data_IF_689713295958
#
_entry.id   IF_689713295958
#
_cell.length_a   1.000
_cell.length_b   1.000
_cell.length_c   1.000
_cell.angle_alpha   90.00
_cell.angle_beta   90.00
_cell.angle_gamma   90.00
#
_symmetry.space_group_name_H-M   'P 1'
#
loop_
_entity.id
_entity.type
_entity.pdbx_description
1 polymer ?
#
# COMPACT_ATOMS: atom_id res chain seq x y z
N UNK A 1 -6.00 -3.04 -0.16
CA UNK A 1 -6.38 -2.65 1.45
C UNK A 1 -5.34 -2.47 2.65
N UNK A 2 -5.13 -0.50 2.70
CA UNK A 2 -3.47 -0.31 3.53
C UNK A 2 -3.47 -0.45 4.98
N UNK A 3 -4.81 -1.12 5.72
CA UNK A 3 -4.61 -0.24 6.84
C UNK A 3 -4.75 -1.90 7.84
N UNK A 4 -5.13 -2.99 6.68
CA UNK A 4 -4.84 -4.38 7.33
C UNK A 4 -3.14 -5.35 7.06
N UNK A 5 -2.92 -4.15 6.60
CA UNK A 5 -1.30 -4.19 6.10
C UNK A 5 -0.20 -3.43 7.30
N UNK A 6 -0.71 -3.06 8.13
CA UNK A 6 0.19 -1.82 8.85
C UNK A 6 0.66 -2.90 9.96
N UNK A 7 1.80 -2.61 10.51
CA UNK A 7 2.31 -3.68 11.49
C UNK A 7 1.52 -3.08 12.93
N UNK A 8 2.00 -3.75 13.89
CA UNK A 8 1.17 -2.89 15.04
C UNK A 8 2.14 -1.80 15.78
N UNK A 9 3.24 -1.94 15.66
CA UNK A 9 3.79 0.06 16.02
C UNK A 9 3.87 0.80 14.69
N UNK A 10 3.03 0.44 13.66
CA UNK A 10 2.54 1.49 12.59
C UNK A 10 1.14 2.00 12.56
N UNK A 11 0.80 2.00 13.54
CA UNK A 11 -0.84 2.48 13.99
C UNK A 11 -1.17 3.26 14.70
N UNK A 12 -0.27 4.06 15.13
CA UNK A 12 -0.39 5.69 15.54
C UNK A 12 -1.14 6.12 15.90
N UNK A 13 -1.62 6.91 14.08
CA UNK A 13 -2.81 7.47 13.82
C UNK A 13 -3.55 6.86 12.98
N UNK A 14 -3.75 5.45 13.40
CA UNK A 14 -4.51 4.59 12.38
C UNK A 14 -6.40 5.52 12.21
N UNK A 15 -6.41 5.58 13.69
CA UNK A 15 -8.12 6.34 14.45
C UNK A 15 -8.36 7.60 13.86
N UNK A 16 -7.31 8.30 13.90
CA UNK A 16 -7.58 9.85 13.38
C UNK A 16 -7.47 9.73 11.70
N UNK A 17 -6.69 9.22 10.88
CA UNK A 17 -6.65 8.85 9.22
C UNK A 17 -7.96 8.13 8.76
N UNK A 18 -8.70 6.98 9.91
CA UNK A 18 -9.89 6.55 9.20
C UNK A 18 -10.86 7.66 9.37
N UNK A 19 -10.87 8.06 10.71
CA UNK A 19 -11.56 9.22 10.60
C UNK A 19 -11.79 10.23 9.47
N UNK A 20 -10.78 10.80 8.98
CA UNK A 20 -10.80 11.90 8.10
C UNK A 20 -10.75 11.51 6.69
N UNK A 21 -10.19 9.82 6.33
CA UNK A 21 -10.92 9.45 5.23
C UNK A 21 -12.50 9.13 4.85
N UNK A 22 -13.38 9.00 6.10
CA UNK A 22 -14.69 8.97 6.09
C UNK A 22 -15.43 9.85 5.74
N UNK A 23 -14.65 11.28 6.27
CA UNK A 23 -15.38 12.59 6.36
C UNK A 23 -15.15 13.26 4.99
N UNK A 24 -13.78 12.88 4.73
CA UNK A 24 -13.63 12.95 3.14
C UNK A 24 -14.48 12.16 1.82
N UNK A 25 -14.87 10.84 2.27
CA UNK A 25 -15.85 9.92 1.26
C UNK A 25 -16.81 10.61 1.65
N UNK A 26 -17.55 11.29 2.27
CA UNK A 26 -18.61 11.85 2.43
C UNK A 26 -18.65 13.39 1.84
N UNK A 27 -17.87 13.94 1.73
CA UNK A 27 -17.63 14.89 0.91
C UNK A 27 -17.25 14.60 -0.74
N UNK A 28 -17.39 13.77 -0.84
CA UNK A 28 -17.24 13.51 -2.46
C UNK A 28 -15.62 12.86 -2.68
N UNK A 29 -15.23 13.31 -2.05
CA UNK A 29 -13.45 13.39 -2.22
C UNK A 29 -12.88 11.43 -2.49
N UNK A 30 -11.96 11.64 -3.64
CA UNK A 30 -11.42 10.32 -4.05
C UNK A 30 -10.24 10.55 -2.79
N UNK A 31 -10.24 8.97 -1.84
CA UNK A 31 -9.16 9.19 -0.98
C UNK A 31 -8.09 7.89 -0.98
N UNK A 32 -6.92 8.33 -0.92
CA UNK A 32 -5.83 7.58 -0.84
C UNK A 32 -5.26 7.24 0.60
N UNK A 33 -4.82 6.18 1.11
CA UNK A 33 -4.11 5.82 2.35
C UNK A 33 -2.91 5.40 2.26
N UNK A 34 -1.92 6.20 2.70
CA UNK A 34 -0.09 5.68 2.31
C UNK A 34 0.48 5.51 3.34
N UNK A 35 1.38 4.21 3.33
CA UNK A 35 2.07 3.70 4.11
C UNK A 35 3.45 3.32 3.59
N UNK A 36 4.68 3.30 4.77
CA UNK A 36 5.76 3.07 4.25
C UNK A 36 6.41 1.71 5.35
N UNK A 37 7.67 0.82 4.57
CA UNK A 37 8.10 0.31 5.28
C UNK A 37 9.27 0.76 5.39
N UNK A 38 10.41 0.50 6.32
CA UNK A 38 11.88 0.83 6.72
C UNK A 38 12.50 -0.57 6.43
N UNK A 39 13.13 -0.54 5.62
CA UNK A 39 14.26 -1.72 4.74
C UNK A 39 15.51 -1.76 5.23
N UNK A 40 15.91 -2.89 5.79
CA UNK A 40 17.60 -3.18 5.41
C UNK A 40 18.20 -3.32 4.05
N UNK A 41 19.36 -3.09 3.72
CA UNK A 41 19.52 -3.47 1.77
C UNK A 41 19.56 -4.41 1.90
N UNK A 42 19.82 -5.53 2.67
CA UNK A 42 20.17 -6.76 2.60
C UNK A 42 18.38 -8.00 2.09
N UNK A 43 17.47 -7.40 3.21
CA UNK A 43 16.23 -7.83 3.09
C UNK A 43 15.79 -7.36 1.58
N UNK A 44 16.43 -5.84 1.04
CA UNK A 44 15.31 -5.75 -0.21
C UNK A 44 16.04 -6.32 -1.06
N UNK A 45 17.74 -6.39 -1.26
CA UNK A 45 18.16 -7.22 -2.17
C UNK A 45 17.80 -8.99 -2.51
N UNK A 46 17.44 -9.55 -1.41
CA UNK A 46 17.35 -10.86 -1.20
C UNK A 46 15.98 -11.11 -1.93
N UNK A 47 14.42 -10.13 -1.35
CA UNK A 47 13.88 -9.92 -2.41
C UNK A 47 13.73 -9.54 -3.16
N UNK A 48 14.08 -8.60 -3.92
CA UNK A 48 14.35 -8.26 -5.44
C UNK A 48 15.13 -9.29 -6.12
N UNK A 49 15.84 -10.02 -5.40
CA UNK A 49 16.26 -11.29 -6.05
C UNK A 49 14.98 -12.73 -6.72
N UNK A 50 14.43 -12.39 -5.90
CA UNK A 50 12.80 -13.12 -6.14
C UNK A 50 12.17 -12.49 -6.74
N UNK A 51 11.74 -10.97 -6.84
CA UNK A 51 10.71 -10.59 -7.85
C UNK A 51 11.29 -10.60 -8.75
N UNK A 52 12.95 -10.53 -9.41
CA UNK A 52 13.05 -10.97 -10.71
C UNK A 52 13.16 -11.90 -11.76
N UNK A 53 12.95 -13.07 -10.36
CA UNK A 53 13.06 -14.34 -10.85
C UNK A 53 11.08 -14.87 -11.07
N UNK A 54 10.78 -14.10 -10.08
CA UNK A 54 9.26 -13.84 -10.77
C UNK A 54 8.94 -13.24 -12.16
N UNK A 55 9.57 -12.28 -12.42
CA UNK A 55 9.39 -11.45 -13.33
C UNK A 55 9.59 -12.03 -14.35
N UNK A 56 10.82 -13.30 -14.69
CA UNK A 56 11.19 -13.64 -15.99
C UNK A 56 10.66 -14.84 -16.17
N UNK A 57 9.94 -15.43 -15.27
CA UNK A 57 9.14 -16.76 -15.80
C UNK A 57 7.95 -16.71 -16.45
N UNK A 58 8.36 -17.85 -17.21
CA UNK A 58 6.99 -17.66 -18.33
C UNK A 58 6.08 -18.77 -18.43
N UNK A 59 4.80 -18.47 -17.91
CA UNK A 59 3.65 -19.18 -18.00
C UNK A 59 2.61 -18.79 -17.32
N UNK A 60 2.24 -19.99 -16.46
CA UNK A 60 0.72 -19.39 -15.84
C UNK A 60 0.89 -19.09 -14.57
N UNK A 61 2.08 -19.58 -13.52
CA UNK A 61 2.83 -19.52 -12.76
C UNK A 61 3.14 -17.70 -12.51
N UNK A 62 3.49 -17.46 -13.57
CA UNK A 62 3.86 -15.55 -13.25
C UNK A 62 3.43 -14.74 -12.59
N UNK A 63 2.55 -14.95 -12.66
CA UNK A 63 1.15 -13.98 -12.12
C UNK A 63 1.12 -14.43 -10.18
N UNK A 64 0.85 -15.89 -9.87
CA UNK A 64 1.38 -15.85 -8.60
C UNK A 64 2.44 -15.51 -7.80
N UNK A 65 3.82 -15.92 -8.64
CA UNK A 65 4.72 -15.91 -8.10
C UNK A 65 4.74 -14.36 -7.76
N UNK A 66 4.28 -13.11 -8.45
CA UNK A 66 4.59 -11.65 -8.35
C UNK A 66 3.47 -11.29 -7.86
N UNK A 67 2.56 -12.29 -7.38
CA UNK A 67 1.74 -11.81 -5.91
C UNK A 67 2.50 -12.26 -4.62
N UNK A 68 2.80 -13.31 -4.50
CA UNK A 68 3.28 -13.84 -3.34
C UNK A 68 4.58 -12.42 -3.06
N UNK A 69 5.75 -11.66 -4.61
CA UNK A 69 6.73 -11.24 -3.74
C UNK A 69 6.24 -9.71 -3.32
N UNK A 70 4.59 -9.74 -4.13
CA UNK A 70 4.23 -8.22 -3.47
C UNK A 70 3.29 -8.36 -1.91
N UNK A 71 3.23 -9.46 -1.46
CA UNK A 71 2.72 -9.64 -0.71
C UNK A 71 3.74 -9.86 0.85
N UNK A 72 4.87 -10.12 0.53
CA UNK A 72 5.81 -10.21 1.09
C UNK A 72 6.44 -8.80 1.24
N UNK A 73 6.14 -7.51 0.91
CA UNK A 73 6.79 -6.52 0.63
C UNK A 73 5.55 -5.56 1.07
N UNK A 74 4.77 -5.94 1.09
CA UNK A 74 3.15 -5.27 1.55
C UNK A 74 3.04 -5.28 2.75
N UNK A 75 3.70 -5.65 3.79
CA UNK A 75 3.34 -6.43 5.19
C UNK A 75 3.82 -5.38 6.05
N UNK A 76 3.72 -5.14 7.27
CA UNK A 76 4.58 -4.42 8.36
C UNK A 76 4.53 -3.34 8.32
N UNK A 77 3.54 -2.45 7.24
CA UNK A 77 3.92 -1.27 7.07
C UNK A 77 3.50 -0.03 8.52
N UNK A 78 4.05 1.51 8.34
CA UNK A 78 3.75 2.12 9.08
C UNK A 78 2.99 3.01 8.53
N UNK A 79 1.82 3.61 8.58
CA UNK A 79 1.02 4.21 8.78
C UNK A 79 1.78 6.10 8.69
N UNK A 80 1.46 6.77 6.99
CA UNK A 80 2.07 7.86 7.03
C UNK A 80 0.66 9.07 7.05
N UNK A 81 -0.09 8.88 6.60
CA UNK A 81 -1.55 9.32 6.68
C UNK A 81 -2.65 8.79 5.46
N UNK A 82 -3.23 9.79 5.19
CA UNK A 82 -4.31 9.96 4.27
C UNK A 82 -3.87 11.28 3.05
N UNK A 83 -4.89 11.46 1.86
CA UNK A 83 -4.59 11.87 0.90
C UNK A 83 -6.09 12.20 0.78
N UNK A 84 -6.51 13.26 -0.08
CA UNK A 84 -8.10 13.46 -0.41
C UNK A 84 -7.68 14.73 -1.72
N UNK A 85 -8.47 13.79 -2.98
CA UNK A 85 -8.33 14.68 -4.41
C UNK A 85 -10.28 14.45 -4.64
N UNK A 86 -10.31 16.01 -5.31
CA UNK A 86 -11.10 16.55 -5.40
C UNK A 86 -11.64 16.48 -7.06
N UNK A 87 -12.12 15.46 -7.37
CA UNK A 87 -12.29 15.26 -9.08
C UNK A 87 -13.21 16.82 -9.90
N UNK A 88 -11.96 17.78 -10.24
CA UNK A 88 -13.02 18.71 -11.05
C UNK A 88 -14.19 18.34 -11.97
N UNK A 89 -15.16 18.69 -11.37
CA UNK A 89 -16.30 18.45 -12.64
C UNK A 89 -16.28 20.15 -13.50
N UNK A 90 -17.08 19.44 -15.03
CA UNK A 90 -16.72 20.72 -15.43
C UNK A 90 -18.42 21.39 -14.91
N UNK A 91 -18.51 22.98 -15.09
CA UNK A 91 -19.28 24.29 -14.54
C UNK A 91 -20.57 23.58 -15.53
N UNK A 92 -21.80 23.34 -15.06
CA UNK A 92 -22.76 23.38 -15.50
C UNK A 92 -23.58 24.67 -15.81
#
# INVERSE_FOLDING_TARGET
>A
IILERLAESGRTFEEATIKHLNEYGEAGLRTLAVAYKKLEESKYLAWNAEFIKAKTTMGADRENLLEHASELMERDLILVGATAVEDKLQKG
#
